data_IF_323049978276
#
_entry.id   IF_323049978276
#
_cell.length_a   1.000
_cell.length_b   1.000
_cell.length_c   1.000
_cell.angle_alpha   90.00
_cell.angle_beta   90.00
_cell.angle_gamma   90.00
#
_symmetry.space_group_name_H-M   'P 1'
#
loop_
_entity.id
_entity.type
_entity.pdbx_description
1 polymer ?
#
# COMPACT_ATOMS: atom_id res chain seq x y z
N UNK A 1 -8.61 -18.44 8.54
CA UNK A 1 -9.90 -18.08 8.97
C UNK A 1 -9.84 -16.43 8.33
N UNK A 2 -10.32 -15.54 7.12
CA UNK A 2 -10.32 -14.40 7.45
C UNK A 2 -10.41 -13.56 8.78
N UNK A 3 -10.28 -12.90 9.54
CA UNK A 3 -10.54 -12.00 10.40
C UNK A 3 -11.28 -11.08 10.16
N UNK A 4 -12.45 -10.83 10.76
CA UNK A 4 -13.32 -9.96 10.37
C UNK A 4 -12.73 -8.47 9.72
N UNK A 5 -11.52 -8.00 10.34
CA UNK A 5 -10.31 -6.79 9.82
C UNK A 5 -10.07 -7.01 8.25
N UNK A 6 -9.86 -8.32 8.16
CA UNK A 6 -9.42 -8.22 6.60
C UNK A 6 -10.45 -8.31 6.00
N UNK A 7 -11.49 -9.19 6.21
CA UNK A 7 -13.36 -8.85 5.30
C UNK A 7 -13.26 -7.63 5.04
N UNK A 8 -13.54 -6.89 6.08
CA UNK A 8 -13.83 -5.37 6.60
C UNK A 8 -13.18 -4.73 4.99
N UNK A 9 -11.74 -4.25 5.09
CA UNK A 9 -10.67 -4.20 4.39
C UNK A 9 -10.86 -4.52 2.99
N UNK A 10 -11.00 -5.57 2.29
CA UNK A 10 -11.46 -6.08 1.20
C UNK A 10 -12.28 -5.99 1.24
N UNK A 11 -13.45 -5.93 1.98
CA UNK A 11 -15.11 -4.61 1.37
C UNK A 11 -15.19 -3.65 1.29
N UNK A 12 -14.26 -2.38 1.94
CA UNK A 12 -13.75 -1.37 1.55
C UNK A 12 -13.44 -1.18 0.09
N UNK A 13 -12.61 -1.51 0.23
CA UNK A 13 -11.61 -1.40 -1.55
C UNK A 13 -12.31 -1.77 -2.71
N UNK A 14 -13.31 -3.06 -2.31
CA UNK A 14 -14.44 -3.48 -3.62
C UNK A 14 -15.19 -1.77 -3.98
N UNK A 15 -14.96 -1.50 -5.38
CA UNK A 15 -16.06 -0.75 -6.20
C UNK A 15 -14.96 0.83 -5.88
N UNK A 16 -13.90 1.21 -5.54
CA UNK A 16 -13.06 2.21 -5.24
C UNK A 16 -12.28 2.29 -6.29
N UNK A 17 -11.56 3.87 -6.86
CA UNK A 17 -10.33 3.70 -8.19
C UNK A 17 -9.19 3.43 -7.59
N UNK A 18 -9.00 3.06 -6.08
CA UNK A 18 -7.39 2.77 -5.67
C UNK A 18 -7.64 0.93 -5.17
N UNK A 19 -8.60 0.43 -5.97
CA UNK A 19 -8.73 -1.38 -6.11
C UNK A 19 -7.12 -1.47 -6.19
N UNK A 20 -6.76 -2.68 -5.47
CA UNK A 20 -5.69 -3.25 -5.90
C UNK A 20 -6.08 -4.69 -7.47
N UNK A 21 -4.83 -4.53 -8.26
CA UNK A 21 -5.14 -5.97 -9.38
C UNK A 21 -5.89 -6.88 -9.08
N UNK A 22 -6.54 -7.19 -9.61
CA UNK A 22 -7.89 -8.77 -9.56
C UNK A 22 -7.59 -8.97 -10.48
N UNK A 23 -7.29 -10.43 -10.60
CA UNK A 23 -7.09 -11.57 -11.92
C UNK A 23 -8.42 -12.81 -10.94
N UNK A 24 -9.42 -12.80 -12.60
CA UNK A 24 -10.31 -13.75 -11.80
C UNK A 24 -11.09 -13.97 -10.38
N UNK A 25 -10.98 -12.56 -9.81
CA UNK A 25 -11.67 -12.34 -8.53
C UNK A 25 -10.83 -12.50 -7.54
N UNK A 26 -9.85 -12.94 -7.56
CA UNK A 26 -8.59 -13.25 -6.57
C UNK A 26 -7.38 -11.65 -6.59
N UNK A 27 -6.63 -11.09 -5.83
CA UNK A 27 -5.59 -10.58 -5.80
C UNK A 27 -4.76 -11.14 -6.31
N UNK A 28 -4.02 -9.85 -7.68
CA UNK A 28 -3.01 -10.60 -8.81
C UNK A 28 -1.56 -9.93 -8.38
N UNK A 29 -0.93 -10.72 -7.78
CA UNK A 29 0.75 -10.30 -7.31
C UNK A 29 0.97 -10.81 -8.68
N UNK A 30 2.02 -9.85 -9.33
CA UNK A 30 3.44 -10.28 -10.39
C UNK A 30 4.84 -10.60 -9.71
N UNK A 31 4.82 -10.10 -8.40
CA UNK A 31 6.63 -10.96 -7.61
C UNK A 31 5.79 -10.99 -6.02
N UNK A 32 6.83 -12.14 -5.38
CA UNK A 32 6.61 -12.24 -4.08
C UNK A 32 6.13 -10.71 -3.36
N UNK A 33 7.54 -9.83 -3.16
CA UNK A 33 7.46 -8.96 -2.54
C UNK A 33 6.32 -7.82 -2.52
N UNK A 34 5.44 -7.68 -3.70
CA UNK A 34 4.06 -7.33 -3.56
C UNK A 34 3.11 -7.94 -2.85
N UNK A 35 2.74 -9.21 -2.74
CA UNK A 35 1.84 -9.97 -1.55
C UNK A 35 2.87 -9.30 0.04
N UNK A 36 4.20 -9.58 -0.14
CA UNK A 36 4.39 -9.28 1.21
C UNK A 36 4.04 -7.27 1.49
N UNK A 37 4.75 -6.30 0.81
CA UNK A 37 3.95 -5.41 1.15
C UNK A 37 1.96 -5.36 1.76
N UNK A 38 1.26 -6.04 0.50
CA UNK A 38 0.11 -6.04 0.51
C UNK A 38 -0.33 -6.40 2.87
N UNK A 39 0.49 -7.87 3.11
CA UNK A 39 0.28 -8.22 3.95
C UNK A 39 0.94 -7.42 5.28
N UNK A 40 1.89 -7.03 4.73
CA UNK A 40 2.62 -5.67 5.92
C UNK A 40 1.61 -4.80 6.38
N UNK A 41 1.03 -4.10 5.29
CA UNK A 41 -0.34 -3.10 5.35
C UNK A 41 -1.08 -3.48 5.91
N UNK A 42 -1.80 -4.76 5.94
CA UNK A 42 -2.96 -5.23 6.88
C UNK A 42 -2.66 -4.99 8.46
N UNK A 43 -1.36 -6.08 8.00
CA UNK A 43 -1.28 -7.20 9.16
C UNK A 43 -0.44 -5.51 10.57
N UNK A 44 -0.25 -4.19 10.15
CA UNK A 44 0.43 -3.03 10.79
C UNK A 44 -1.34 -2.09 11.29
N UNK A 45 -2.26 -2.38 10.14
CA UNK A 45 -3.41 -1.40 10.56
C UNK A 45 -3.85 -2.23 11.38
N UNK A 46 -4.03 -4.01 11.31
CA UNK A 46 -4.62 -4.77 12.02
C UNK A 46 -4.66 -4.68 13.49
N UNK A 47 -3.27 -4.17 13.87
CA UNK A 47 -2.98 -3.85 14.92
C UNK A 47 -3.16 -2.39 15.66
N UNK A 48 -3.49 -1.88 14.74
CA UNK A 48 -3.86 -0.47 14.98
C UNK A 48 -2.83 0.42 14.97
N UNK A 49 -1.36 0.24 14.60
CA UNK A 49 -0.43 1.32 14.09
C UNK A 49 -0.63 2.45 13.83
N UNK A 50 -1.54 2.43 12.57
CA UNK A 50 -2.65 3.36 12.08
C UNK A 50 -3.96 2.44 11.38
N UNK A 51 -4.78 3.61 11.46
CA UNK A 51 -6.23 3.67 10.65
C UNK A 51 -6.20 3.02 9.09
N UNK A 52 -6.89 2.40 8.96
CA UNK A 52 -7.05 1.34 7.05
C UNK A 52 -7.18 2.57 6.49
N UNK A 53 -8.30 3.61 6.79
CA UNK A 53 -8.59 4.70 5.81
C UNK A 53 -7.35 5.90 5.59
N UNK A 54 -6.50 5.92 6.72
CA UNK A 54 -5.78 7.17 6.78
C UNK A 54 -4.33 6.75 5.70
N UNK A 55 -3.92 5.35 5.70
CA UNK A 55 -3.04 4.44 4.99
C UNK A 55 -3.92 4.88 3.42
N UNK A 56 -5.55 4.12 3.04
CA UNK A 56 -5.84 4.78 1.80
C UNK A 56 -5.81 5.54 0.72
N UNK A 57 -6.19 7.11 1.93
CA UNK A 57 -5.19 8.52 1.81
C UNK A 57 -4.65 8.83 0.99
N UNK A 58 -3.28 8.07 2.03
CA UNK A 58 -1.85 8.53 1.74
C UNK A 58 -1.26 7.15 0.18
N UNK A 59 -2.05 6.36 0.12
CA UNK A 59 -2.13 5.41 -1.22
C UNK A 59 -2.49 6.56 -2.45
N UNK A 60 -3.64 7.27 -2.29
CA UNK A 60 -4.44 7.87 -3.53
C UNK A 60 -3.58 8.89 -3.68
N UNK A 61 -2.82 9.33 -2.53
CA UNK A 61 -1.82 10.75 -2.56
C UNK A 61 -0.96 10.22 -3.20
N UNK A 62 -0.28 8.95 -3.55
CA UNK A 62 1.13 8.74 -3.87
C UNK A 62 0.91 8.43 -5.48
N UNK A 63 -0.49 7.72 -5.86
CA UNK A 63 -0.76 7.71 -6.78
C UNK A 63 -0.94 8.87 -7.93
N UNK A 64 -2.03 10.09 -7.15
CA UNK A 64 -1.74 10.90 -7.81
C UNK A 64 -0.42 12.17 -7.82
N UNK A 65 0.54 11.37 -7.10
CA UNK A 65 1.54 12.52 -7.22
C UNK A 65 2.45 11.69 -8.44
N UNK A 66 2.10 10.84 -8.67
CA UNK A 66 2.96 10.27 -9.50
C UNK A 66 2.42 10.34 -10.80
N UNK A 67 1.16 10.45 -10.65
CA UNK A 67 0.32 10.69 -12.46
C UNK A 67 0.54 12.02 -12.64
N UNK A 68 0.61 13.11 -11.88
CA UNK A 68 1.21 14.25 -12.06
C UNK A 68 2.72 14.10 -12.60
N UNK A 69 3.43 13.44 -11.95
CA UNK A 69 4.88 13.57 -11.94
C UNK A 69 5.11 12.70 -13.30
N UNK A 70 4.25 12.19 -13.93
CA UNK A 70 4.24 11.52 -15.57
C UNK A 70 3.04 11.38 -16.34
N UNK A 71 2.77 12.83 -16.88
CA UNK A 71 1.61 13.23 -17.30
C UNK A 71 1.81 12.74 -18.96
N UNK A 72 2.80 12.27 -19.96
CA UNK A 72 2.68 11.69 -21.11
C UNK A 72 3.56 9.79 -21.08
N UNK A 73 4.68 9.70 -20.05
CA UNK A 73 4.65 8.79 -20.14
C UNK A 73 4.06 7.88 -18.94
N UNK A 74 3.36 6.30 -18.72
CA UNK A 74 2.91 5.66 -17.87
C UNK A 74 2.97 4.36 -18.39
N UNK A 75 4.45 3.93 -19.00
CA UNK A 75 4.80 2.40 -19.03
C UNK A 75 5.36 1.66 -17.69
N UNK A 76 6.42 2.79 -16.60
CA UNK A 76 6.94 2.39 -15.85
C UNK A 76 5.40 2.33 -14.63
N UNK A 77 4.28 2.35 -14.60
CA UNK A 77 3.45 1.84 -13.84
C UNK A 77 3.10 1.16 -13.05
N UNK A 78 3.33 1.14 -11.91
CA UNK A 78 3.55 -0.07 -10.63
C UNK A 78 2.68 0.04 -9.77
N UNK A 79 1.38 -0.53 -9.48
CA UNK A 79 0.20 0.30 -8.15
C UNK A 79 1.03 -0.44 -7.04
N UNK A 80 1.41 -1.91 -6.68
CA UNK A 80 2.38 -1.99 -5.26
C UNK A 80 3.57 -1.45 -4.96
N UNK A 81 4.15 -0.72 -5.82
CA UNK A 81 4.87 0.51 -5.68
C UNK A 81 4.58 1.54 -4.66
N UNK A 82 3.56 2.46 -5.34
CA UNK A 82 2.68 3.24 -4.61
C UNK A 82 2.50 2.91 -3.47
N UNK A 83 1.31 1.61 -3.30
CA UNK A 83 1.25 1.01 -2.11
C UNK A 83 2.68 0.79 -0.97
N UNK A 84 3.85 0.53 -1.67
CA UNK A 84 5.10 0.61 -0.70
C UNK A 84 5.22 1.66 -0.40
N UNK A 85 5.33 2.54 -0.84
CA UNK A 85 5.61 4.12 -0.81
C UNK A 85 4.42 4.61 0.32
N UNK A 86 3.09 4.92 0.11
CA UNK A 86 1.97 4.85 0.95
C UNK A 86 2.65 4.39 2.62
N UNK A 87 2.68 3.02 2.48
CA UNK A 87 3.02 2.26 3.58
C UNK A 87 4.28 2.40 4.55
N UNK A 88 5.25 3.22 3.52
CA UNK A 88 6.61 3.88 4.28
C UNK A 88 5.80 4.85 4.96
N UNK A 89 5.42 5.82 4.53
CA UNK A 89 5.12 7.08 4.92
C UNK A 89 4.19 6.98 6.33
N UNK A 90 3.01 5.96 5.83
CA UNK A 90 2.33 5.71 7.11
C UNK A 90 2.89 5.23 8.37
N UNK A 91 3.41 4.19 8.16
CA UNK A 91 4.67 3.88 9.42
C UNK A 91 5.65 4.89 9.89
N UNK A 92 5.98 5.84 9.37
CA UNK A 92 6.81 7.24 9.41
C UNK A 92 6.11 8.11 10.73
N UNK A 93 4.71 8.16 9.57
CA UNK A 93 3.86 9.45 10.38
C UNK A 93 3.35 8.62 11.75
N UNK A 94 3.49 7.51 12.04
CA UNK A 94 2.90 6.43 13.32
C UNK A 94 4.30 6.26 14.25
N UNK A 95 5.75 6.47 14.25
CA UNK A 95 6.53 5.77 14.44
C UNK A 95 6.77 4.82 14.79
N UNK A 96 6.91 4.05 13.80
CA UNK A 96 6.46 3.00 14.11
C UNK A 96 7.98 2.47 13.26
N UNK A 97 8.34 3.47 12.39
CA UNK A 97 9.99 3.18 11.95
C UNK A 97 10.45 4.65 11.81
N UNK A 98 11.51 4.54 11.56
CA UNK A 98 12.25 6.09 11.57
C UNK A 98 12.54 5.82 9.82
N UNK A 99 12.52 7.63 9.38
CA UNK A 99 12.92 7.38 7.98
C UNK A 99 14.40 7.22 7.74
N UNK A 100 15.35 7.31 8.58
CA UNK A 100 16.94 7.27 8.52
C UNK A 100 16.89 5.56 8.64
N UNK A 101 16.33 5.19 9.73
CA UNK A 101 16.40 3.52 9.30
C UNK A 101 15.77 2.72 8.60
N UNK A 102 15.14 3.16 7.39
CA UNK A 102 14.48 2.41 5.92
C UNK A 102 15.97 2.94 5.44
N UNK A 103 16.11 4.29 4.96
CA UNK A 103 17.39 4.43 4.42
C UNK A 103 18.71 3.70 4.65
N UNK A 104 18.80 3.29 5.91
CA UNK A 104 20.50 2.84 6.08
C UNK A 104 20.01 1.16 5.94
N UNK A 105 18.59 0.56 5.39
CA UNK A 105 18.59 -0.81 5.15
C UNK A 105 18.20 -0.84 4.23
N UNK A 106 18.26 0.12 3.19
CA UNK A 106 18.86 -0.22 1.87
C UNK A 106 20.47 0.36 1.04
N UNK A 107 21.08 0.89 1.89
CA UNK A 107 22.54 1.30 1.71
C UNK A 107 23.44 0.07 1.98
N UNK A 108 23.21 -1.04 2.19
CA UNK A 108 23.52 -2.11 1.96
C UNK A 108 23.69 -2.88 0.60
#
# INVERSE_FOLDING_TARGET
>A
MLTHYEGFAMTEMMGKPDNPPRANGSLCFSSEWERTAFGMALALAKQGYFEWDDFRDELIAEIKSWEDAHPVDRSSWNYYDRWLAALEKAAVKTGVLDADEIKAAFAT
#
